data_IF_893035802862
#
_entry.id   IF_893035802862
#
_cell.length_a   1.000
_cell.length_b   1.000
_cell.length_c   1.000
_cell.angle_alpha   90.00
_cell.angle_beta   90.00
_cell.angle_gamma   90.00
#
_symmetry.space_group_name_H-M   'P 1'
#
loop_
_entity.id
_entity.type
_entity.pdbx_description
1 polymer ?
#
# COMPACT_ATOMS: atom_id res chain seq x y z
N UNK A 1 -1.87 -9.87 8.60
CA UNK A 1 -2.94 -9.38 8.46
C UNK A 1 -4.26 -9.77 8.73
N UNK A 2 -5.30 -8.91 9.52
CA UNK A 2 -6.61 -9.54 10.04
C UNK A 2 -7.28 -9.64 8.53
N UNK A 3 -7.88 -11.31 8.45
CA UNK A 3 -8.66 -11.45 7.54
C UNK A 3 -9.34 -11.50 6.43
N UNK A 4 -10.10 -10.07 7.53
CA UNK A 4 -10.93 -9.56 6.49
C UNK A 4 -10.40 -8.19 5.45
N UNK A 5 -9.40 -7.78 5.72
CA UNK A 5 -8.61 -6.81 5.16
C UNK A 5 -8.32 -7.37 3.45
N UNK A 6 -7.40 -9.00 3.83
CA UNK A 6 -7.40 -9.46 2.10
C UNK A 6 -8.32 -9.93 1.30
N UNK A 7 -9.97 -10.05 2.24
CA UNK A 7 -11.19 -9.74 1.18
C UNK A 7 -11.54 -8.77 0.90
N UNK A 8 -11.46 -7.92 1.81
CA UNK A 8 -11.83 -6.51 1.06
C UNK A 8 -11.00 -5.74 0.27
N UNK A 9 -9.53 -6.00 0.07
CA UNK A 9 -8.49 -6.10 -1.28
C UNK A 9 -8.70 -6.92 -2.50
N UNK A 10 -9.27 -7.50 -1.96
CA UNK A 10 -9.48 -8.69 -3.29
C UNK A 10 -11.04 -8.31 -3.96
N UNK A 11 -11.93 -7.55 -3.29
CA UNK A 11 -13.20 -6.59 -3.72
C UNK A 11 -13.04 -5.43 -4.41
N UNK A 12 -12.21 -4.88 -3.85
CA UNK A 12 -11.62 -3.70 -4.32
C UNK A 12 -10.75 -3.88 -5.86
N UNK A 13 -9.71 -5.07 -6.24
CA UNK A 13 -9.27 -5.37 -7.38
C UNK A 13 -10.57 -5.68 -8.58
N UNK A 14 -11.22 -6.60 -7.77
CA UNK A 14 -12.59 -7.18 -8.80
C UNK A 14 -13.33 -5.96 -9.52
N UNK A 15 -13.69 -4.67 -8.22
CA UNK A 15 -14.35 -3.60 -8.62
C UNK A 15 -13.91 -2.74 -10.08
N UNK A 16 -12.24 -2.34 -9.68
CA UNK A 16 -11.83 -1.96 -10.67
C UNK A 16 -11.42 -2.61 -11.87
N UNK A 17 -11.14 -3.74 -11.99
CA UNK A 17 -11.75 -4.73 -13.37
C UNK A 17 -12.79 -4.65 -13.94
N UNK A 18 -13.90 -4.68 -13.09
CA UNK A 18 -15.07 -4.47 -14.17
C UNK A 18 -15.27 -2.94 -14.40
N UNK A 19 -14.99 -1.86 -13.73
CA UNK A 19 -15.16 -1.18 -14.29
C UNK A 19 -14.35 0.11 -14.87
N UNK A 20 -13.20 -0.64 -15.37
CA UNK A 20 -12.13 -0.27 -16.26
C UNK A 20 -12.02 -1.05 -17.64
N UNK A 21 -12.12 -2.33 -17.47
CA UNK A 21 -12.14 -3.44 -18.44
C UNK A 21 -10.46 -4.16 -18.14
N UNK A 22 -9.74 -3.20 -17.64
CA UNK A 22 -7.84 -3.53 -17.62
C UNK A 22 -7.67 -4.78 -16.79
N UNK A 23 -6.86 -5.05 -16.93
CA UNK A 23 -5.98 -6.26 -15.81
C UNK A 23 -5.74 -5.21 -14.70
N UNK A 24 -6.44 -5.76 -13.29
CA UNK A 24 -6.01 -5.25 -11.88
C UNK A 24 -5.28 -5.81 -11.72
N UNK A 25 -4.08 -6.12 -10.55
CA UNK A 25 -3.79 -7.67 -9.59
C UNK A 25 -3.53 -7.02 -8.60
N UNK A 26 -3.89 -8.09 -7.56
CA UNK A 26 -3.95 -7.78 -6.24
C UNK A 26 -2.43 -7.19 -5.95
N UNK A 27 -1.21 -7.60 -6.82
CA UNK A 27 0.09 -6.97 -6.33
C UNK A 27 -0.05 -5.75 -7.06
N UNK A 28 -0.58 -5.11 -8.16
CA UNK A 28 -0.57 -3.65 -8.40
C UNK A 28 -1.48 -2.83 -7.44
N UNK A 29 -2.52 -3.60 -6.64
CA UNK A 29 -3.37 -2.88 -5.76
C UNK A 29 -2.37 -2.60 -4.44
N UNK A 30 -1.58 -3.15 -3.97
CA UNK A 30 -0.72 -3.35 -2.92
C UNK A 30 0.53 -2.06 -3.21
N UNK A 31 1.17 -2.54 -4.55
CA UNK A 31 2.40 -1.55 -4.49
C UNK A 31 1.46 0.09 -5.12
N UNK A 32 0.44 0.20 -5.30
CA UNK A 32 0.29 1.48 -5.19
C UNK A 32 -0.29 2.21 -3.52
N UNK A 33 -1.15 1.26 -3.38
CA UNK A 33 -1.31 1.46 -1.57
C UNK A 33 -0.05 1.88 -0.79
N UNK A 34 0.77 1.08 -0.79
CA UNK A 34 2.22 1.30 -0.24
C UNK A 34 3.06 2.58 -0.79
N UNK A 35 2.46 3.05 -2.35
CA UNK A 35 3.19 4.03 -2.75
C UNK A 35 2.32 5.11 -2.56
N UNK A 36 1.05 5.60 -2.66
CA UNK A 36 0.22 6.66 -1.65
C UNK A 36 0.49 6.63 -0.33
N UNK A 37 0.82 5.37 0.77
CA UNK A 37 0.88 5.82 2.14
C UNK A 37 2.17 6.47 2.45
N UNK A 38 3.12 6.14 1.31
CA UNK A 38 4.78 6.55 1.25
C UNK A 38 4.43 8.49 1.47
N UNK A 39 4.16 8.80 0.19
CA UNK A 39 3.80 9.80 0.04
C UNK A 39 2.58 10.96 1.11
N UNK A 40 2.11 10.28 1.73
CA UNK A 40 1.43 10.70 3.06
C UNK A 40 2.36 10.71 3.94
N UNK A 41 2.85 9.90 4.01
CA UNK A 41 4.10 10.13 4.92
C UNK A 41 5.12 10.88 5.04
N UNK A 42 5.83 11.16 3.64
CA UNK A 42 6.97 12.47 3.45
C UNK A 42 6.29 13.61 3.32
N UNK A 43 5.04 13.42 3.30
CA UNK A 43 4.24 14.82 3.46
C UNK A 43 3.88 15.41 4.71
N UNK A 44 3.45 14.28 5.85
CA UNK A 44 2.95 14.59 7.46
C UNK A 44 4.49 14.32 8.37
N UNK A 45 5.16 13.81 8.22
CA UNK A 45 6.51 13.03 8.63
C UNK A 45 7.54 13.73 8.14
N UNK A 46 7.94 13.68 6.96
CA UNK A 46 9.35 14.06 6.38
C UNK A 46 9.36 15.81 5.96
N UNK A 47 8.88 16.23 6.24
CA UNK A 47 8.88 17.76 5.96
C UNK A 47 8.28 17.80 4.07
N UNK A 48 7.46 17.39 3.68
CA UNK A 48 7.50 16.74 1.94
C UNK A 48 8.65 16.44 1.53
N UNK A 49 9.56 15.94 2.22
CA UNK A 49 11.00 15.00 1.12
C UNK A 49 10.63 13.95 1.12
N UNK A 50 10.89 13.48 -0.22
CA UNK A 50 10.85 11.84 -0.61
C UNK A 50 11.68 10.89 0.40
N UNK A 51 10.93 10.09 0.78
CA UNK A 51 11.65 8.68 1.40
C UNK A 51 12.62 8.07 0.84
N UNK A 52 13.63 7.92 1.19
CA UNK A 52 15.08 7.08 0.49
C UNK A 52 14.96 5.77 0.81
N UNK A 53 15.02 4.45 0.53
CA UNK A 53 15.42 3.41 0.89
C UNK A 53 15.84 3.32 2.17
N UNK A 54 16.15 2.71 2.78
CA UNK A 54 16.71 2.30 4.34
C UNK A 54 16.85 0.86 4.54
N UNK A 55 17.92 0.88 4.78
CA UNK A 55 18.61 -0.94 4.86
C UNK A 55 18.69 -1.29 6.51
N UNK A 56 18.81 -0.50 7.52
CA UNK A 56 19.00 -0.63 8.47
C UNK A 56 17.39 -1.68 8.90
N UNK A 57 17.66 -2.38 10.07
CA UNK A 57 16.12 -3.52 9.78
C UNK A 57 15.85 -2.46 11.36
N UNK A 58 14.30 -2.45 11.01
CA UNK A 58 13.33 -2.03 12.19
C UNK A 58 13.52 -2.52 13.68
N UNK A 59 13.54 -2.29 14.44
CA UNK A 59 13.19 -2.95 15.70
C UNK A 59 12.54 -4.02 16.51
N UNK A 60 12.52 -4.96 16.35
CA UNK A 60 11.01 -6.04 16.44
C UNK A 60 9.85 -5.21 17.51
N UNK A 61 8.69 -5.55 16.82
CA UNK A 61 7.66 -5.32 17.14
C UNK A 61 7.16 -5.97 18.23
N UNK A 62 6.71 -4.91 19.63
CA UNK A 62 6.21 -5.35 20.72
C UNK A 62 5.04 -6.16 20.46
N UNK A 63 4.72 -7.02 20.94
CA UNK A 63 3.70 -8.31 20.91
C UNK A 63 2.60 -8.23 21.69
#
# INVERSE_FOLDING_TARGET
>A
MPRDLHLRARAAVRIVRRVTGRSYTIAQFLREAIMAQLAVIARDYNNGQEIYPDTAPLDPGRR
#
